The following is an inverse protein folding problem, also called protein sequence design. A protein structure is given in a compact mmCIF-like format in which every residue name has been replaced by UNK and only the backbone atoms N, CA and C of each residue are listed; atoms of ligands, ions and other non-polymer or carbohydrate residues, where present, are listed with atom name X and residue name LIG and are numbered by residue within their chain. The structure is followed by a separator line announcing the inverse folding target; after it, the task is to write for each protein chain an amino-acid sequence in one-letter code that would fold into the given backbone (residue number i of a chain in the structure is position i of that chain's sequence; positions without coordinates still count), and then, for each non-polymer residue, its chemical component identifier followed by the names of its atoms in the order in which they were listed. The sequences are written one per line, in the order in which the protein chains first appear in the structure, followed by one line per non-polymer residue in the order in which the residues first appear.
data_IF_079003194443
#
_entry.id   IF_079003194443
#
_cell.length_a   1.000
_cell.length_b   1.000
_cell.length_c   1.000
_cell.angle_alpha   90.00
_cell.angle_beta   90.00
_cell.angle_gamma   90.00
#
_symmetry.space_group_name_H-M   'P 1'
#
loop_
_entity.id
_entity.type
_entity.pdbx_description
1 polymer ?
#
# COMPACT_ATOMS: atom_id res chain seq x y z
N UNK A 1 -5.00 8.24 9.99
CA UNK A 1 -6.20 8.56 10.83
C UNK A 1 -6.34 8.62 12.10
N UNK A 2 -6.48 7.12 12.54
CA UNK A 2 -6.59 7.36 14.17
C UNK A 2 -5.43 8.11 14.77
N UNK A 3 -4.29 7.47 14.48
CA UNK A 3 -2.79 8.79 15.21
C UNK A 3 -3.64 9.84 14.62
N UNK A 4 -3.83 10.69 13.94
CA UNK A 4 -4.23 11.82 13.56
C UNK A 4 -5.26 12.47 14.70
N UNK A 5 -6.52 11.93 14.45
CA UNK A 5 -7.75 12.41 15.27
C UNK A 5 -7.63 11.70 16.78
N UNK A 6 -6.70 11.13 17.06
CA UNK A 6 -6.61 10.79 18.21
C UNK A 6 -7.80 9.35 18.87
N UNK A 7 -8.57 9.00 18.05
CA UNK A 7 -9.66 8.02 18.50
C UNK A 7 -10.13 6.78 17.42
N UNK A 8 -10.92 5.94 17.43
CA UNK A 8 -11.12 4.99 16.93
C UNK A 8 -12.27 5.61 16.50
N UNK A 9 -12.57 4.11 15.06
CA UNK A 9 -13.78 4.65 14.74
C UNK A 9 -14.95 4.29 15.33
N UNK A 10 -16.23 5.28 15.44
CA UNK A 10 -17.57 5.16 16.47
C UNK A 10 -17.61 4.74 17.86
N UNK A 11 -15.92 5.81 18.47
CA UNK A 11 -15.84 5.60 19.66
C UNK A 11 -16.96 7.06 20.15
N UNK A 12 -17.42 6.54 21.43
CA UNK A 12 -18.37 7.01 22.84
C UNK A 12 -17.26 8.04 23.17
N UNK A 13 -16.26 7.96 23.27
CA UNK A 13 -15.22 9.05 24.46
C UNK A 13 -15.59 10.33 24.23
N UNK A 14 -14.94 11.17 25.70
CA UNK A 14 -14.82 12.59 25.35
C UNK A 14 -13.85 12.67 23.95
N UNK A 15 -13.56 13.71 22.97
CA UNK A 15 -12.79 14.02 21.95
C UNK A 15 -12.23 15.02 22.15
N UNK A 16 -11.10 15.60 22.53
CA UNK A 16 -10.08 16.55 22.88
C UNK A 16 -10.44 17.83 21.56
N UNK A 17 -10.52 17.32 20.37
CA UNK A 17 -10.79 18.25 19.05
C UNK A 17 -12.29 18.13 18.82
N UNK A 18 -12.68 19.10 18.19
CA UNK A 18 -13.74 19.03 17.29
C UNK A 18 -13.78 18.52 16.03
N UNK A 19 -12.90 18.29 15.86
CA UNK A 19 -12.09 17.84 13.99
C UNK A 19 -13.08 16.30 14.13
N UNK A 20 -13.99 15.90 13.40
CA UNK A 20 -14.64 14.64 12.96
C UNK A 20 -13.83 13.87 11.73
N UNK A 21 -14.35 12.00 11.78
CA UNK A 21 -14.61 11.48 10.54
C UNK A 21 -15.48 12.25 9.60
N UNK A 22 -15.37 12.34 8.39
CA UNK A 22 -16.44 12.60 7.15
C UNK A 22 -16.14 11.40 6.09
N UNK A 23 -16.47 10.32 6.63
CA UNK A 23 -15.86 9.37 5.50
C UNK A 23 -14.92 9.33 4.95
N UNK A 24 -14.86 8.41 3.51
CA UNK A 24 -14.04 8.61 2.67
C UNK A 24 -14.51 8.89 1.67
N UNK A 25 -13.51 8.84 0.50
CA UNK A 25 -13.36 9.69 -0.98
C UNK A 25 -12.65 8.37 -1.51
N UNK A 26 -13.33 8.29 -3.02
CA UNK A 26 -12.31 7.39 -4.39
C UNK A 26 -11.37 8.13 -4.75
N UNK A 27 -10.22 7.74 -4.81
CA UNK A 27 -9.02 7.74 -4.96
C UNK A 27 -8.72 7.28 -6.42
N UNK A 28 -8.04 7.55 -7.52
CA UNK A 28 -7.54 6.79 -8.77
C UNK A 28 -6.40 6.74 -8.68
N UNK A 29 -5.39 5.96 -8.30
CA UNK A 29 -3.95 6.10 -8.51
C UNK A 29 -3.53 5.21 -9.97
N UNK A 30 -2.63 5.95 -10.12
CA UNK A 30 -2.09 5.24 -11.46
C UNK A 30 -0.57 4.40 -10.93
N UNK A 31 -0.17 3.13 -11.05
CA UNK A 31 1.15 2.17 -10.93
C UNK A 31 1.92 2.89 -12.17
N UNK A 32 3.43 2.31 -11.81
CA UNK A 32 4.43 2.26 -12.33
C UNK A 32 4.08 1.68 -13.70
N UNK A 33 3.75 1.26 -13.95
CA UNK A 33 3.24 0.14 -14.94
C UNK A 33 1.84 0.87 -16.02
N UNK A 34 1.48 2.10 -15.18
CA UNK A 34 -0.06 2.77 -15.84
C UNK A 34 -1.05 2.15 -15.76
N UNK A 35 -1.34 0.98 -14.64
CA UNK A 35 -2.57 0.20 -13.81
C UNK A 35 -3.45 1.23 -13.21
N UNK A 36 -5.02 1.41 -13.24
CA UNK A 36 -5.17 2.28 -12.55
C UNK A 36 -5.77 1.20 -11.48
N UNK A 37 -5.93 1.93 -10.41
CA UNK A 37 -6.02 1.31 -8.93
C UNK A 37 -7.11 2.13 -8.32
N UNK A 38 -8.04 1.98 -7.61
CA UNK A 38 -9.23 2.70 -6.87
C UNK A 38 -8.76 1.94 -5.52
N UNK A 39 -8.50 3.71 -4.63
CA UNK A 39 -8.40 2.90 -3.11
C UNK A 39 -9.30 4.15 -2.76
N UNK A 40 -9.51 4.00 -1.24
CA UNK A 40 -10.83 4.43 -0.16
C UNK A 40 -9.42 5.32 0.92
N UNK A 41 -9.88 6.57 0.48
CA UNK A 41 -8.78 6.88 0.99
C UNK A 41 -9.81 7.82 2.01
N UNK A 42 -9.45 7.79 3.62
CA UNK A 42 -10.26 8.71 4.84
C UNK A 42 -10.32 9.96 5.30
N UNK A 43 -11.31 10.73 4.89
CA UNK A 43 -11.25 12.21 5.57
C UNK A 43 -11.92 12.70 6.58
N UNK A 44 -11.16 13.97 7.17
CA UNK A 44 -11.94 14.62 8.29
C UNK A 44 -12.87 15.76 8.11
N UNK A 45 -12.99 16.88 8.77
CA UNK A 45 -14.20 17.21 8.87
C UNK A 45 -13.65 18.93 8.26
N UNK A 46 -12.48 18.94 9.32
CA UNK A 46 -11.71 20.10 8.71
C UNK A 46 -11.16 20.11 7.42
N UNK A 47 -10.71 18.83 7.38
CA UNK A 47 -9.86 18.77 6.02
C UNK A 47 -8.03 19.05 6.32
N UNK A 48 -8.20 18.47 7.23
CA UNK A 48 -6.51 18.87 7.88
C UNK A 48 -5.61 17.66 8.01
N UNK A 49 -6.59 16.21 7.89
CA UNK A 49 -5.64 15.17 7.85
C UNK A 49 -5.02 15.24 6.28
N UNK A 50 -3.31 14.85 6.48
CA UNK A 50 -2.73 14.32 5.40
C UNK A 50 -2.39 12.94 5.52
N UNK A 51 -2.85 12.37 4.25
CA UNK A 51 -1.78 11.34 4.31
C UNK A 51 -0.99 10.80 3.63
N UNK A 52 0.10 10.27 4.41
CA UNK A 52 1.35 9.86 4.46
C UNK A 52 2.12 9.59 2.85
N UNK A 53 1.32 8.59 2.81
CA UNK A 53 1.60 7.74 1.91
C UNK A 53 1.47 8.45 -0.18
N UNK A 54 0.10 8.50 0.49
CA UNK A 54 -0.55 9.43 -1.27
C UNK A 54 -1.09 10.55 -0.75
N UNK A 55 -0.32 11.37 -1.30
CA UNK A 55 -0.17 13.16 -0.73
C UNK A 55 -1.84 13.65 -1.38
N UNK A 56 -2.28 14.43 -0.95
CA UNK A 56 -3.79 14.71 -1.37
C UNK A 56 -3.02 15.53 -3.00
N UNK A 57 -3.97 15.03 -4.18
CA UNK A 57 -3.78 15.85 -5.31
C UNK A 57 -3.09 14.39 -6.31
N UNK A 58 -2.15 13.72 -5.64
CA UNK A 58 -0.69 13.02 -6.17
C UNK A 58 -1.64 11.77 -6.21
N UNK A 59 -1.77 11.31 -7.48
CA UNK A 59 -2.23 10.00 -8.38
C UNK A 59 -1.45 9.27 -8.67
N UNK A 60 0.34 9.41 -8.84
CA UNK A 60 1.09 8.60 -9.44
C UNK A 60 1.68 7.72 -8.10
N UNK A 61 1.53 6.82 -8.17
CA UNK A 61 1.99 5.91 -6.62
C UNK A 61 3.61 5.36 -7.08
N UNK A 62 4.64 5.78 -6.64
CA UNK A 62 6.15 5.35 -6.93
C UNK A 62 6.38 4.71 -5.58
N UNK A 63 6.88 3.56 -6.22
CA UNK A 63 7.49 2.96 -4.98
C UNK A 63 6.81 1.36 -4.16
N UNK A 64 5.22 2.02 -4.19
CA UNK A 64 4.44 1.06 -3.51
C UNK A 64 4.93 -0.10 -3.83
N UNK A 65 4.62 -0.61 -5.06
CA UNK A 65 5.34 -1.99 -5.72
C UNK A 65 7.07 -2.80 -4.44
N UNK A 66 7.44 -1.96 -4.83
CA UNK A 66 8.69 -2.20 -3.96
C UNK A 66 8.60 -2.59 -2.72
N UNK A 67 7.56 -2.06 -1.70
CA UNK A 67 7.38 -2.78 -0.47
C UNK A 67 6.65 -3.24 -0.14
N UNK A 68 5.34 -3.47 -1.52
CA UNK A 68 4.57 -4.88 -0.90
C UNK A 68 5.65 -6.05 -1.49
N UNK A 69 6.46 -5.90 -2.48
CA UNK A 69 7.72 -6.99 -2.80
C UNK A 69 8.65 -7.30 -1.53
N UNK A 70 8.77 -6.32 -0.90
CA UNK A 70 9.63 -6.41 0.12
C UNK A 70 9.02 -7.18 0.94
N UNK A 71 7.44 -7.28 1.21
CA UNK A 71 7.02 -7.77 2.74
C UNK A 71 6.49 -9.25 1.90
N UNK A 72 6.65 -9.38 0.47
CA UNK A 72 6.00 -10.73 -0.01
C UNK A 72 7.52 -11.77 0.34
N UNK A 73 8.57 -11.03 0.03
CA UNK A 73 9.86 -11.76 0.12
C UNK A 73 9.95 -11.73 1.53
N UNK A 74 9.87 -11.43 2.59
CA UNK A 74 9.70 -11.99 3.84
C UNK A 74 8.94 -12.19 4.37
N UNK A 75 8.13 -13.30 3.30
CA UNK A 75 7.21 -14.36 3.46
C UNK A 75 6.05 -14.02 4.24
N UNK A 76 5.54 -13.03 4.13
CA UNK A 76 3.96 -12.61 4.31
C UNK A 76 3.44 -13.38 3.22
N UNK A 77 1.95 -13.53 4.23
CA UNK A 77 0.94 -14.13 2.93
C UNK A 77 0.27 -12.75 2.19
N UNK A 78 -0.82 -12.49 1.60
CA UNK A 78 -1.16 -11.61 1.15
C UNK A 78 -2.29 -11.17 1.66
N UNK A 79 -2.62 -12.06 2.63
CA UNK A 79 -3.67 -11.44 3.77
C UNK A 79 -2.53 -10.50 4.91
N UNK A 80 -2.24 -11.12 5.02
CA UNK A 80 -0.90 -10.32 6.28
C UNK A 80 -0.42 -8.84 5.86
N UNK A 81 0.03 -9.29 4.59
CA UNK A 81 0.47 -7.77 3.76
C UNK A 81 -0.52 -6.71 3.65
N UNK A 82 -1.82 -7.05 3.44
CA UNK A 82 -3.11 -6.44 3.40
C UNK A 82 -3.53 -5.64 4.70
N UNK A 83 -3.43 -6.93 5.51
CA UNK A 83 -3.08 -5.76 7.20
C UNK A 83 -2.74 -4.89 7.49
N UNK A 84 -0.70 -5.16 7.07
CA UNK A 84 -0.19 -4.43 7.47
C UNK A 84 -0.23 -3.02 6.90
N UNK A 85 -0.74 -3.09 5.78
CA UNK A 85 -0.73 -2.12 4.48
C UNK A 85 -1.91 -1.11 5.29
N UNK A 86 -2.89 -2.04 5.49
CA UNK A 86 -4.21 -1.22 6.11
C UNK A 86 -3.84 -0.65 7.61
N UNK A 87 -2.95 -0.76 8.87
CA UNK A 87 -2.91 -0.30 9.36
C UNK A 87 -1.50 0.57 9.67
N UNK A 88 -0.69 0.58 8.60
CA UNK A 88 0.64 1.76 8.20
C UNK A 88 -0.12 2.81 7.13
N UNK A 89 -1.39 2.52 6.64
CA UNK A 89 -1.70 3.63 5.60
C UNK A 89 -3.19 3.74 5.43
N UNK A 90 -3.79 3.59 6.42
CA UNK A 90 -5.45 3.69 7.09
C UNK A 90 -6.15 4.02 5.94
N UNK A 91 -6.17 2.30 4.28
CA UNK A 91 -6.49 2.63 3.50
C UNK A 91 -6.87 0.98 3.00
N UNK A 92 -7.52 0.99 2.55
CA UNK A 92 -8.01 -0.68 2.04
C UNK A 92 -7.14 -0.92 0.69
N UNK A 93 -6.49 -1.75 0.87
CA UNK A 93 -5.92 -1.87 -0.12
C UNK A 93 -6.69 -3.64 -1.05
N UNK A 94 -6.76 -3.74 -1.87
CA UNK A 94 -7.54 -4.72 -2.31
C UNK A 94 -6.42 -6.15 -2.39
N UNK A 95 -7.26 -7.42 -2.03
CA UNK A 95 -6.08 -8.66 -2.60
C UNK A 95 -5.56 -8.60 -4.02
N UNK A 96 -6.43 -8.15 -4.73
CA UNK A 96 -6.19 -8.35 -6.00
C UNK A 96 -4.99 -7.34 -6.17
N UNK A 97 -4.92 -6.43 -5.99
CA UNK A 97 -4.03 -5.43 -6.10
C UNK A 97 -2.35 -6.32 -5.90
N UNK A 98 -2.02 -6.45 -4.92
CA UNK A 98 -1.24 -6.99 -4.09
C UNK A 98 -0.77 -8.47 -5.32
N UNK A 99 -1.94 -9.00 -5.59
CA UNK A 99 -1.43 -10.35 -6.50
C UNK A 99 -0.39 -9.95 -7.91
N UNK A 100 -1.67 -8.59 -8.56
CA UNK A 100 -1.06 -8.15 -9.33
C UNK A 100 0.32 -7.60 -9.41
N UNK A 101 0.77 -6.73 -8.22
CA UNK A 101 2.19 -6.49 -8.26
C UNK A 101 3.16 -7.34 -7.82
N UNK A 102 2.76 -8.59 -7.14
CA UNK A 102 3.54 -9.93 -7.04
C UNK A 102 3.59 -10.43 -8.52
N UNK A 103 2.70 -10.67 -9.20
CA UNK A 103 2.92 -11.45 -10.57
C UNK A 103 3.53 -10.91 -11.47
N UNK A 104 3.79 -9.07 -11.34
CA UNK A 104 4.39 -8.47 -12.26
C UNK A 104 5.95 -8.99 -12.15
N UNK A 105 6.68 -9.48 -10.89
CA UNK A 105 8.11 -9.82 -11.03
C UNK A 105 7.86 -11.26 -11.31
N UNK A 106 7.00 -12.17 -11.78
CA UNK A 106 7.10 -13.48 -12.77
C UNK A 106 8.00 -13.08 -14.20
N UNK A 107 7.54 -12.20 -14.47
CA UNK A 107 8.69 -11.30 -15.46
C UNK A 107 10.12 -11.84 -15.16
N UNK A 108 10.27 -10.73 -14.40
CA UNK A 108 11.84 -11.15 -14.09
C UNK A 108 12.45 -11.86 -13.34
N UNK A 109 11.68 -12.74 -12.77
CA UNK A 109 11.99 -14.14 -11.98
C UNK A 109 11.94 -15.14 -12.69
N UNK A 110 11.50 -15.40 -14.09
CA UNK A 110 11.84 -15.98 -15.32
C UNK A 110 12.95 -15.18 -16.25
N UNK A 111 13.42 -14.11 -15.88
CA UNK A 111 14.44 -13.47 -16.79
C UNK A 111 15.98 -14.18 -15.85
N UNK A 112 15.75 -13.72 -14.48
CA UNK A 112 16.51 -14.38 -13.77
C UNK A 112 16.85 -15.76 -13.87
N UNK A 113 15.92 -16.94 -14.06
CA UNK A 113 16.11 -18.14 -13.79
C UNK A 113 16.55 -18.42 -15.37
N UNK A 114 16.71 -17.86 -16.72
CA UNK A 114 16.86 -18.08 -17.89
C UNK A 114 18.48 -17.20 -17.52
N UNK A 115 18.92 -16.54 -16.61
CA UNK A 115 19.75 -15.91 -16.93
C UNK A 115 21.52 -16.64 -17.49
N UNK A 116 22.14 -16.33 -18.09
CA UNK A 116 23.59 -17.13 -18.90
C UNK A 116 24.29 -17.42 -17.02
N UNK A 117 24.51 -18.58 -17.12
CA UNK A 117 25.67 -19.00 -16.20
C UNK A 117 26.94 -18.90 -16.94
N UNK A 118 27.92 -18.70 -15.99
CA UNK A 118 29.25 -19.19 -16.21
C UNK A 118 29.80 -20.12 -16.62
N UNK A 119 30.92 -20.61 -17.49
CA UNK A 119 31.02 -22.06 -17.65
C UNK A 119 31.55 -22.50 -16.57
N UNK A 120 32.26 -22.02 -15.53
CA UNK A 120 32.92 -22.42 -13.87
C UNK A 120 32.34 -22.21 -12.63
N UNK A 121 32.42 -22.58 -11.98
CA UNK A 121 32.04 -22.17 -10.63
C UNK A 121 32.97 -23.18 -9.93
N UNK A 122 34.22 -22.82 -9.59
CA UNK A 122 35.29 -23.45 -8.25
C UNK A 122 34.19 -23.49 -7.05
N UNK A 123 34.19 -23.63 -6.31
CA UNK A 123 34.27 -24.36 -4.57
C UNK A 123 34.74 -24.91 -4.27
N UNK A 124 35.56 -23.54 -3.29
CA UNK A 124 36.54 -23.97 -1.80
C UNK A 124 36.56 -23.95 -0.91
#
# INVERSE_FOLDING_TARGET
MESHIGYEKHSKNTKESDNRRNGNYEKTLIDSEGHKLIVEVPRDREGEFEPQLIPKGVRRFEGFDDKVISLYARGMTIREIQGHLEELYATKVSSELISKVTDGILEEVTAWQNRALDSVYPIM
#
